data_IF_306529514344
#
_entry.id   IF_306529514344
#
_cell.length_a   1.000
_cell.length_b   1.000
_cell.length_c   1.000
_cell.angle_alpha   90.00
_cell.angle_beta   90.00
_cell.angle_gamma   90.00
#
_symmetry.space_group_name_H-M   'P 1'
#
loop_
_entity.id
_entity.type
_entity.pdbx_description
1 polymer ?
#
# COMPACT_ATOMS: atom_id res chain seq x y z
N UNK A 1 -65.41 83.45 -63.10
CA UNK A 1 -66.04 83.37 -64.18
C UNK A 1 -65.97 82.07 -65.05
N UNK A 2 -67.10 81.77 -65.83
CA UNK A 2 -67.30 80.50 -66.94
C UNK A 2 -66.26 79.20 -66.76
N UNK A 3 -66.69 78.35 -66.22
CA UNK A 3 -67.72 77.26 -67.06
C UNK A 3 -67.52 76.30 -67.80
N UNK A 4 -67.02 74.93 -67.76
CA UNK A 4 -67.27 73.78 -68.49
C UNK A 4 -67.46 73.75 -69.85
N UNK A 5 -66.86 72.60 -70.87
CA UNK A 5 -67.72 71.48 -71.37
C UNK A 5 -66.27 70.48 -72.19
N UNK A 6 -66.15 69.12 -71.52
CA UNK A 6 -66.84 68.06 -71.87
C UNK A 6 -66.72 67.43 -73.45
N UNK A 7 -66.32 66.13 -73.34
CA UNK A 7 -66.75 65.07 -74.32
C UNK A 7 -65.45 64.81 -75.07
N UNK A 8 -65.21 63.36 -75.71
CA UNK A 8 -66.07 62.38 -75.66
C UNK A 8 -65.08 61.17 -75.57
N UNK A 9 -64.95 60.18 -75.39
CA UNK A 9 -65.43 58.36 -75.97
C UNK A 9 -65.13 58.23 -76.86
N UNK A 10 -64.84 56.86 -77.60
CA UNK A 10 -64.88 55.15 -77.47
C UNK A 10 -64.31 54.03 -77.97
N UNK A 11 -64.17 52.65 -77.12
CA UNK A 11 -64.56 51.93 -78.05
C UNK A 11 -62.74 51.30 -78.00
N UNK A 12 -62.15 49.94 -77.01
CA UNK A 12 -62.36 48.89 -76.96
C UNK A 12 -61.29 48.18 -77.74
N UNK A 13 -61.02 47.25 -77.07
CA UNK A 13 -60.13 46.14 -77.69
C UNK A 13 -59.73 45.25 -76.32
N UNK A 14 -60.11 43.89 -75.53
CA UNK A 14 -59.60 42.80 -74.77
C UNK A 14 -59.58 41.63 -75.69
N UNK A 15 -58.49 41.34 -75.27
CA UNK A 15 -58.46 39.33 -75.36
C UNK A 15 -57.11 39.08 -74.22
N UNK A 16 -58.05 38.13 -73.57
CA UNK A 16 -56.73 37.06 -72.83
C UNK A 16 -55.61 36.93 -72.82
N UNK A 17 -55.24 36.77 -71.45
CA UNK A 17 -54.51 35.48 -70.57
C UNK A 17 -53.38 34.88 -70.95
N UNK A 18 -51.84 35.05 -70.63
CA UNK A 18 -51.40 34.14 -70.10
C UNK A 18 -50.62 34.25 -68.77
N UNK A 19 -50.38 33.93 -68.47
CA UNK A 19 -50.23 33.22 -66.69
C UNK A 19 -48.47 33.41 -66.82
N UNK A 20 -48.82 34.61 -65.66
CA UNK A 20 -46.66 34.46 -65.12
C UNK A 20 -47.02 35.07 -63.36
N UNK A 21 -47.34 33.85 -62.93
CA UNK A 21 -47.01 33.29 -61.02
C UNK A 21 -46.13 33.08 -61.39
N UNK A 22 -44.83 33.70 -60.21
CA UNK A 22 -43.62 32.73 -59.58
C UNK A 22 -43.18 33.89 -59.35
N UNK A 23 -43.34 34.32 -57.94
CA UNK A 23 -42.59 34.20 -56.51
C UNK A 23 -41.91 35.65 -56.35
N UNK A 24 -42.17 36.95 -55.94
CA UNK A 24 -41.40 37.90 -55.33
C UNK A 24 -40.81 36.94 -53.85
N UNK A 25 -39.55 36.83 -53.19
CA UNK A 25 -39.19 36.63 -51.68
C UNK A 25 -40.27 37.20 -51.28
N UNK A 26 -40.88 36.88 -49.96
CA UNK A 26 -41.70 37.32 -49.08
C UNK A 26 -40.24 38.03 -47.84
N UNK A 27 -40.18 39.80 -48.26
CA UNK A 27 -39.07 40.51 -47.35
C UNK A 27 -40.01 40.34 -46.25
N UNK A 28 -39.24 40.25 -44.70
CA UNK A 28 -39.60 40.10 -43.56
C UNK A 28 -40.98 40.92 -43.23
N UNK A 29 -41.73 40.67 -42.27
CA UNK A 29 -42.54 41.19 -41.90
C UNK A 29 -42.40 42.03 -41.19
N UNK A 30 -42.14 43.70 -41.18
CA UNK A 30 -42.20 44.82 -40.10
C UNK A 30 -43.72 44.63 -39.46
N UNK A 31 -43.11 44.11 -38.30
CA UNK A 31 -44.46 43.90 -37.03
C UNK A 31 -44.50 45.72 -36.61
N UNK A 32 -45.23 46.51 -37.00
CA UNK A 32 -45.34 47.67 -36.49
C UNK A 32 -45.58 47.82 -34.80
N UNK A 33 -44.99 48.18 -34.24
CA UNK A 33 -45.27 48.58 -33.02
C UNK A 33 -46.12 49.58 -32.45
N UNK A 34 -47.00 48.64 -31.04
CA UNK A 34 -47.65 49.61 -30.53
C UNK A 34 -47.63 48.95 -29.19
N UNK A 35 -47.04 49.63 -27.71
CA UNK A 35 -46.47 49.75 -26.74
C UNK A 35 -47.99 48.97 -25.75
N UNK A 36 -47.74 48.36 -24.45
CA UNK A 36 -47.53 48.96 -23.00
C UNK A 36 -46.98 47.69 -22.37
N UNK A 37 -45.87 48.49 -21.57
CA UNK A 37 -44.31 47.17 -21.01
C UNK A 37 -43.41 47.41 -21.45
N UNK A 38 -42.39 47.98 -21.60
CA UNK A 38 -40.60 47.84 -21.26
C UNK A 38 -40.36 47.08 -22.90
N UNK A 39 -40.44 47.68 -24.46
CA UNK A 39 -39.18 47.99 -24.96
C UNK A 39 -39.38 46.66 -25.89
N UNK A 40 -40.09 46.46 -27.40
CA UNK A 40 -39.63 46.01 -28.12
C UNK A 40 -38.13 47.27 -28.90
N UNK A 41 -37.17 47.56 -28.32
CA UNK A 41 -36.59 48.58 -28.65
C UNK A 41 -35.57 48.32 -30.48
N UNK A 42 -36.08 49.51 -31.22
CA UNK A 42 -35.47 49.32 -32.42
C UNK A 42 -33.84 49.31 -32.39
N UNK A 43 -33.49 48.47 -32.91
CA UNK A 43 -32.16 48.21 -33.62
C UNK A 43 -31.67 46.67 -33.58
N UNK A 44 -32.59 46.04 -33.23
CA UNK A 44 -31.68 44.54 -33.59
C UNK A 44 -31.77 44.24 -35.19
N UNK A 45 -31.00 43.18 -35.26
CA UNK A 45 -30.78 42.65 -36.93
C UNK A 45 -31.18 41.32 -37.08
N UNK A 46 -32.47 40.80 -37.66
CA UNK A 46 -32.40 39.31 -37.87
C UNK A 46 -32.69 39.23 -39.53
N UNK A 47 -30.86 38.62 -39.86
CA UNK A 47 -30.92 38.50 -41.16
C UNK A 47 -30.93 37.12 -41.62
N UNK A 48 -30.99 36.41 -40.71
CA UNK A 48 -31.26 34.94 -41.06
C UNK A 48 -32.52 34.41 -40.79
N UNK A 49 -32.43 33.37 -42.05
CA UNK A 49 -33.95 32.95 -42.69
C UNK A 49 -33.96 32.08 -40.88
N UNK A 50 -35.46 32.37 -40.85
CA UNK A 50 -36.35 31.88 -39.52
C UNK A 50 -35.21 32.56 -38.35
N UNK A 51 -34.61 33.21 -38.16
CA UNK A 51 -34.02 34.31 -36.98
C UNK A 51 -34.59 34.53 -36.05
N UNK A 52 -34.28 35.10 -35.09
CA UNK A 52 -35.05 35.64 -34.01
C UNK A 52 -34.07 36.98 -33.34
N UNK A 53 -34.58 37.81 -33.47
CA UNK A 53 -33.71 38.75 -32.69
C UNK A 53 -34.33 39.99 -31.94
N UNK A 54 -33.78 39.75 -30.78
CA UNK A 54 -34.72 40.64 -29.81
C UNK A 54 -33.81 41.50 -28.86
N UNK A 55 -33.97 43.14 -28.96
CA UNK A 55 -33.30 44.19 -27.96
C UNK A 55 -32.33 44.80 -28.76
N UNK A 56 -32.08 45.98 -28.09
CA UNK A 56 -31.32 46.61 -29.15
C UNK A 56 -29.43 46.57 -29.41
N UNK A 57 -29.00 46.83 -30.78
CA UNK A 57 -28.14 45.72 -31.06
C UNK A 57 -28.12 44.38 -31.24
N UNK A 58 -29.08 43.87 -30.86
CA UNK A 58 -28.66 42.27 -30.57
C UNK A 58 -28.55 41.97 -32.72
N UNK A 59 -27.93 41.36 -32.90
CA UNK A 59 -27.45 40.30 -34.15
C UNK A 59 -27.96 38.85 -34.09
N UNK A 60 -28.72 38.32 -34.64
CA UNK A 60 -29.23 37.23 -35.25
C UNK A 60 -29.15 36.69 -36.75
N UNK A 61 -27.61 36.73 -37.24
CA UNK A 61 -27.79 36.42 -38.95
C UNK A 61 -27.58 35.55 -39.65
N UNK A 62 -27.13 34.63 -38.94
CA UNK A 62 -27.32 33.54 -39.24
C UNK A 62 -28.61 32.31 -39.47
N UNK A 63 -29.07 31.46 -40.36
CA UNK A 63 -30.40 30.92 -40.59
C UNK A 63 -30.27 30.11 -39.02
N UNK A 64 -32.25 29.76 -38.93
CA UNK A 64 -32.27 29.22 -37.03
C UNK A 64 -31.88 30.18 -35.90
N UNK A 65 -31.22 30.97 -35.88
CA UNK A 65 -30.21 31.83 -34.75
C UNK A 65 -31.77 32.32 -33.86
N UNK A 66 -31.03 32.61 -32.31
CA UNK A 66 -32.29 33.43 -32.20
C UNK A 66 -30.97 34.20 -31.03
N UNK A 67 -31.35 35.36 -30.65
CA UNK A 67 -30.14 36.15 -30.42
C UNK A 67 -31.57 37.27 -29.32
N UNK A 68 -31.28 37.45 -27.67
CA UNK A 68 -32.20 37.92 -26.71
C UNK A 68 -31.54 38.22 -25.85
N UNK A 69 -31.41 39.88 -25.76
CA UNK A 69 -30.57 40.64 -24.99
C UNK A 69 -30.01 41.91 -25.78
N UNK A 70 -30.10 43.21 -25.03
CA UNK A 70 -29.06 44.41 -25.60
C UNK A 70 -27.70 43.78 -25.96
N UNK A 71 -27.57 44.16 -27.62
CA UNK A 71 -26.22 43.82 -27.64
C UNK A 71 -25.86 42.29 -27.87
N UNK A 72 -26.86 41.31 -27.95
CA UNK A 72 -26.39 39.96 -27.59
C UNK A 72 -26.49 39.67 -29.61
N UNK A 73 -25.46 38.69 -29.25
CA UNK A 73 -25.00 38.35 -31.01
C UNK A 73 -25.06 36.52 -31.38
N UNK A 74 -25.84 35.95 -32.68
CA UNK A 74 -26.07 34.85 -32.92
C UNK A 74 -25.32 34.67 -34.21
N UNK A 75 -24.09 34.52 -34.08
CA UNK A 75 -23.38 34.57 -35.58
C UNK A 75 -23.20 32.59 -36.03
N UNK A 76 -23.59 31.76 -35.22
CA UNK A 76 -23.85 30.34 -35.85
C UNK A 76 -24.92 29.74 -36.51
N UNK A 77 -24.83 29.33 -37.49
CA UNK A 77 -26.10 28.70 -37.72
C UNK A 77 -26.73 27.94 -36.57
N UNK A 78 -28.12 27.89 -35.90
CA UNK A 78 -28.83 26.99 -35.27
C UNK A 78 -28.35 28.14 -33.78
N UNK A 79 -27.52 28.65 -33.78
CA UNK A 79 -26.98 29.25 -32.32
C UNK A 79 -27.97 29.88 -31.44
N UNK A 80 -28.14 29.82 -30.34
CA UNK A 80 -28.65 30.49 -29.15
C UNK A 80 -28.24 31.50 -28.53
N UNK A 81 -28.44 33.16 -28.46
CA UNK A 81 -27.25 33.78 -27.07
C UNK A 81 -29.07 34.79 -27.09
N UNK A 82 -28.96 34.19 -25.39
CA UNK A 82 -29.72 35.41 -24.35
C UNK A 82 -28.69 35.52 -23.41
N UNK A 83 -29.37 37.26 -23.28
CA UNK A 83 -28.49 38.09 -22.11
C UNK A 83 -27.75 39.02 -22.92
N UNK A 84 -27.66 40.48 -21.41
CA UNK A 84 -26.80 41.70 -22.28
C UNK A 84 -25.15 40.74 -22.56
N UNK A 85 -24.99 41.27 -23.95
CA UNK A 85 -23.65 41.41 -24.70
C UNK A 85 -23.62 39.19 -24.48
N UNK A 86 -24.59 38.44 -25.02
CA UNK A 86 -24.26 37.22 -24.60
C UNK A 86 -24.01 37.06 -26.31
N UNK A 87 -23.04 36.51 -26.63
CA UNK A 87 -22.37 35.66 -28.00
C UNK A 87 -21.76 34.21 -28.08
N UNK A 88 -23.06 33.96 -28.98
CA UNK A 88 -23.26 32.17 -28.87
C UNK A 88 -22.88 32.62 -31.22
N UNK A 89 -21.00 32.21 -31.59
CA UNK A 89 -20.53 32.24 -32.55
C UNK A 89 -20.83 30.75 -33.57
N UNK A 90 -20.46 30.09 -32.67
CA UNK A 90 -20.00 28.97 -33.16
C UNK A 90 -22.03 27.87 -33.62
N UNK A 91 -21.52 27.17 -34.93
CA UNK A 91 -22.95 26.91 -35.64
C UNK A 91 -23.26 25.55 -34.22
N UNK A 92 -24.62 25.50 -34.15
CA UNK A 92 -25.24 24.75 -32.85
C UNK A 92 -25.08 25.14 -31.61
N UNK A 93 -24.58 26.51 -31.61
CA UNK A 93 -23.57 27.15 -30.06
C UNK A 93 -24.84 27.63 -28.76
N UNK A 94 -24.93 27.46 -27.82
CA UNK A 94 -25.57 28.20 -26.72
C UNK A 94 -25.30 29.23 -25.95
N UNK A 95 -25.12 30.33 -25.43
CA UNK A 95 -24.69 31.21 -24.80
C UNK A 95 -26.44 31.95 -24.03
N UNK A 96 -25.97 32.08 -23.08
CA UNK A 96 -27.25 32.22 -21.88
C UNK A 96 -26.69 32.94 -20.44
N UNK A 97 -26.72 34.11 -20.65
CA UNK A 97 -26.24 34.92 -19.45
C UNK A 97 -25.46 36.10 -19.84
N UNK A 98 -25.35 37.39 -19.02
CA UNK A 98 -24.81 38.17 -19.34
C UNK A 98 -23.76 38.35 -19.57
N UNK A 99 -23.04 39.19 -21.10
CA UNK A 99 -21.79 38.15 -21.47
C UNK A 99 -21.01 36.96 -21.58
N UNK A 100 -22.11 35.73 -21.74
CA UNK A 100 -21.69 34.72 -22.02
C UNK A 100 -20.98 34.75 -23.12
N UNK A 101 -20.17 33.48 -23.53
CA UNK A 101 -19.15 33.36 -24.82
C UNK A 101 -19.56 32.16 -25.31
N UNK A 102 -20.16 31.60 -25.84
CA UNK A 102 -19.80 30.28 -26.43
C UNK A 102 -19.31 30.18 -28.26
N UNK A 103 -18.01 30.25 -28.41
CA UNK A 103 -17.48 30.58 -29.68
C UNK A 103 -17.07 29.95 -30.98
N UNK A 104 -16.99 28.59 -30.59
CA UNK A 104 -16.71 27.40 -31.52
C UNK A 104 -17.77 26.63 -31.39
N UNK A 105 -18.19 25.53 -32.76
CA UNK A 105 -19.33 24.82 -32.55
C UNK A 105 -19.42 24.14 -31.35
N UNK A 106 -20.87 23.72 -31.35
CA UNK A 106 -21.65 22.74 -30.28
C UNK A 106 -21.39 23.29 -28.64
N UNK A 107 -20.39 24.62 -28.70
CA UNK A 107 -20.33 25.19 -27.17
C UNK A 107 -21.66 25.15 -26.45
N UNK A 108 -21.34 25.47 -25.16
CA UNK A 108 -22.59 25.56 -24.50
C UNK A 108 -22.07 26.76 -23.35
N UNK A 109 -22.90 27.76 -23.13
CA UNK A 109 -22.09 28.57 -22.21
C UNK A 109 -23.48 29.10 -21.26
N UNK A 110 -23.49 28.41 -20.09
CA UNK A 110 -24.70 28.95 -19.45
C UNK A 110 -23.94 30.22 -17.92
N UNK A 111 -24.13 31.05 -17.43
CA UNK A 111 -23.86 32.17 -16.79
C UNK A 111 -23.43 33.15 -16.98
N UNK A 112 -22.81 34.48 -16.23
CA UNK A 112 -22.83 35.85 -16.29
C UNK A 112 -21.39 35.66 -16.58
N UNK A 113 -20.88 36.11 -17.29
CA UNK A 113 -19.65 35.58 -18.03
C UNK A 113 -18.29 33.98 -18.57
N UNK A 114 -19.75 33.62 -18.64
CA UNK A 114 -19.20 32.02 -18.73
C UNK A 114 -18.62 31.80 -20.04
N UNK A 115 -17.74 31.20 -20.36
CA UNK A 115 -17.04 31.07 -21.83
C UNK A 115 -16.82 29.95 -22.34
N UNK A 116 -16.85 29.33 -23.30
CA UNK A 116 -17.16 28.04 -23.67
C UNK A 116 -16.20 28.56 -25.04
N UNK A 117 -14.84 28.16 -25.14
CA UNK A 117 -13.90 28.78 -26.10
C UNK A 117 -13.58 27.70 -27.12
N UNK A 118 -13.53 26.34 -26.88
CA UNK A 118 -13.12 25.09 -27.44
C UNK A 118 -14.32 24.31 -28.09
N UNK A 119 -14.22 23.95 -29.34
CA UNK A 119 -15.32 23.01 -30.18
C UNK A 119 -15.75 22.01 -28.83
N UNK A 120 -17.11 21.62 -28.73
CA UNK A 120 -17.56 20.74 -28.01
C UNK A 120 -17.62 20.99 -26.75
N UNK A 121 -17.26 22.30 -26.21
CA UNK A 121 -16.95 22.68 -24.78
C UNK A 121 -18.26 23.46 -24.31
N UNK A 122 -18.24 22.96 -22.70
CA UNK A 122 -19.20 23.30 -22.15
C UNK A 122 -19.09 23.51 -20.31
N UNK A 123 -19.85 25.37 -20.55
CA UNK A 123 -19.55 26.30 -19.21
C UNK A 123 -20.45 26.31 -18.81
N UNK A 124 -20.60 26.13 -17.37
CA UNK A 124 -21.93 26.10 -16.80
C UNK A 124 -21.76 26.79 -15.35
N UNK A 125 -22.06 27.94 -14.86
CA UNK A 125 -21.99 28.77 -13.86
C UNK A 125 -21.10 30.50 -14.09
N UNK A 126 -21.19 30.95 -13.04
CA UNK A 126 -20.71 32.10 -13.35
C UNK A 126 -18.82 32.74 -13.33
N UNK A 127 -18.63 32.86 -14.36
CA UNK A 127 -17.03 33.18 -14.63
C UNK A 127 -16.52 31.93 -14.99
N UNK A 128 -17.10 30.47 -15.43
CA UNK A 128 -16.85 29.15 -15.89
C UNK A 128 -15.93 29.44 -16.98
N UNK A 129 -15.07 28.21 -17.05
CA UNK A 129 -14.14 28.63 -18.57
C UNK A 129 -13.87 26.93 -18.94
N UNK A 130 -14.18 27.21 -20.11
CA UNK A 130 -14.03 25.64 -20.25
C UNK A 130 -13.07 26.24 -21.89
N UNK A 131 -11.80 26.02 -22.18
CA UNK A 131 -10.67 26.97 -22.62
C UNK A 131 -10.35 26.06 -23.96
N UNK A 132 -10.71 25.03 -23.89
CA UNK A 132 -10.17 23.82 -24.82
C UNK A 132 -10.97 22.86 -25.52
N UNK A 133 -11.05 22.29 -26.49
CA UNK A 133 -12.10 20.98 -27.20
C UNK A 133 -12.51 20.15 -26.45
N UNK A 134 -13.75 19.82 -26.38
CA UNK A 134 -14.03 18.94 -25.71
C UNK A 134 -13.82 19.33 -23.82
N UNK A 135 -13.77 20.52 -23.58
CA UNK A 135 -13.80 21.22 -21.93
C UNK A 135 -14.91 21.18 -21.15
N UNK A 136 -14.50 20.58 -20.47
CA UNK A 136 -16.01 20.63 -19.47
C UNK A 136 -16.16 21.85 -17.87
N UNK A 137 -16.41 23.05 -17.78
CA UNK A 137 -16.32 23.23 -16.90
C UNK A 137 -17.80 23.71 -16.10
N UNK A 138 -18.22 23.69 -14.89
CA UNK A 138 -19.80 23.09 -13.93
C UNK A 138 -19.12 23.69 -12.68
N UNK A 139 -19.16 25.28 -12.25
CA UNK A 139 -19.03 25.90 -11.20
C UNK A 139 -18.70 27.61 -11.47
N UNK A 140 -18.99 27.75 -10.49
CA UNK A 140 -18.67 29.33 -10.28
C UNK A 140 -17.06 29.29 -10.37
N UNK A 141 -16.55 30.42 -11.20
CA UNK A 141 -15.34 30.43 -11.57
C UNK A 141 -14.58 28.88 -11.92
N UNK A 142 -15.19 27.67 -12.15
CA UNK A 142 -14.51 26.74 -12.57
C UNK A 142 -13.45 26.35 -13.77
N UNK A 143 -12.48 26.33 -14.28
CA UNK A 143 -11.52 26.18 -15.36
C UNK A 143 -11.22 25.10 -15.79
N UNK A 144 -11.52 24.49 -16.88
CA UNK A 144 -10.79 23.70 -17.75
C UNK A 144 -10.15 24.33 -18.74
N UNK A 145 -8.64 23.57 -18.80
CA UNK A 145 -8.25 24.72 -19.09
C UNK A 145 -7.69 23.91 -20.90
N UNK A 146 -7.85 22.75 -20.93
CA UNK A 146 -6.90 22.05 -22.76
C UNK A 146 -8.14 21.02 -22.82
N UNK A 147 -7.94 20.23 -23.38
CA UNK A 147 -8.48 19.62 -24.41
C UNK A 147 -9.33 18.44 -23.14
N UNK A 148 -10.26 18.09 -23.51
CA UNK A 148 -10.51 17.26 -22.56
C UNK A 148 -10.84 17.07 -20.90
N UNK A 149 -10.43 18.26 -20.75
CA UNK A 149 -10.12 18.56 -19.10
C UNK A 149 -11.65 18.89 -18.55
N UNK A 150 -11.57 18.22 -17.48
CA UNK A 150 -13.14 18.15 -16.58
C UNK A 150 -13.18 19.01 -15.32
N UNK A 151 -14.01 20.12 -15.11
CA UNK A 151 -13.25 20.86 -13.90
C UNK A 151 -15.09 21.05 -13.35
N UNK A 152 -15.74 20.53 -12.46
CA UNK A 152 -16.69 20.35 -11.63
C UNK A 152 -16.43 20.90 -9.88
N UNK A 153 -17.04 22.32 -9.93
CA UNK A 153 -17.26 22.56 -8.76
C UNK A 153 -16.84 23.95 -8.42
N UNK A 154 -17.03 24.85 -7.38
CA UNK A 154 -16.60 26.00 -7.24
C UNK A 154 -15.39 26.32 -6.83
N UNK A 155 -14.70 27.09 -8.12
CA UNK A 155 -12.93 27.14 -8.07
C UNK A 155 -12.46 25.82 -8.84
N UNK A 156 -13.13 24.71 -9.15
CA UNK A 156 -12.25 23.74 -9.57
C UNK A 156 -11.38 24.03 -10.83
N UNK A 157 -10.19 23.32 -10.93
CA UNK A 157 -9.42 23.68 -11.65
C UNK A 157 -8.49 22.44 -12.59
N UNK A 158 -9.16 22.05 -13.82
CA UNK A 158 -8.57 21.00 -14.18
C UNK A 158 -7.82 22.07 -15.80
N UNK A 159 -5.99 21.65 -14.93
CA UNK A 159 -5.46 23.22 -16.17
C UNK A 159 -4.54 22.00 -17.18
N UNK A 160 -4.54 20.81 -17.12
CA UNK A 160 -3.52 20.24 -18.54
C UNK A 160 -4.58 19.32 -19.18
N UNK A 161 -4.38 18.60 -20.05
CA UNK A 161 -4.96 17.42 -20.79
C UNK A 161 -5.47 16.57 -20.34
N UNK A 162 -6.76 16.18 -20.68
CA UNK A 162 -7.74 15.03 -19.95
C UNK A 162 -7.40 15.19 -18.33
N UNK A 163 -7.18 16.37 -17.85
CA UNK A 163 -6.88 16.40 -16.08
C UNK A 163 -8.97 16.39 -15.76
N UNK A 164 -8.93 16.17 -14.61
CA UNK A 164 -10.05 16.15 -14.41
C UNK A 164 -10.48 16.84 -12.50
N UNK A 165 -10.86 17.71 -12.37
CA UNK A 165 -10.75 18.11 -11.09
C UNK A 165 -12.04 18.32 -10.65
N UNK A 166 -12.78 17.27 -9.68
CA UNK A 166 -14.28 17.74 -9.20
C UNK A 166 -14.25 17.99 -7.53
N UNK A 167 -14.72 18.74 -7.29
CA UNK A 167 -15.05 19.18 -5.78
C UNK A 167 -14.17 21.02 -5.58
N UNK A 168 -15.14 21.41 -4.67
CA UNK A 168 -14.85 22.67 -4.77
C UNK A 168 -13.27 23.32 -3.94
N UNK A 169 -12.52 24.23 -5.04
CA UNK A 169 -11.18 24.27 -5.13
C UNK A 169 -10.37 22.74 -5.73
N UNK A 170 -11.14 22.05 -5.87
CA UNK A 170 -10.17 20.65 -6.26
C UNK A 170 -9.25 21.04 -7.69
N UNK A 171 -7.83 20.93 -7.77
CA UNK A 171 -7.14 21.26 -8.42
C UNK A 171 -6.21 19.86 -8.99
N UNK A 172 -5.91 20.05 -10.10
CA UNK A 172 -5.76 18.09 -11.27
C UNK A 172 -4.85 19.60 -12.01
N UNK A 173 -3.19 19.45 -11.53
CA UNK A 173 -2.35 20.17 -12.63
C UNK A 173 -1.76 19.95 -13.61
N UNK A 174 -1.89 18.43 -14.20
CA UNK A 174 -0.97 17.69 -14.71
C UNK A 174 -1.73 17.22 -15.73
N UNK A 175 -1.49 16.70 -16.72
CA UNK A 175 -1.77 15.82 -17.77
C UNK A 175 -2.69 14.28 -17.40
N UNK A 176 -3.67 13.88 -17.48
CA UNK A 176 -3.79 12.24 -16.95
C UNK A 176 -4.46 12.80 -15.73
N UNK A 177 -4.16 13.59 -15.06
CA UNK A 177 -4.28 13.81 -13.38
C UNK A 177 -5.67 13.91 -13.15
N UNK A 178 -6.27 13.48 -11.31
CA UNK A 178 -7.27 13.33 -11.18
C UNK A 178 -7.68 13.04 -9.72
N UNK A 179 -8.38 14.73 -9.85
CA UNK A 179 -8.73 15.15 -8.42
C UNK A 179 -9.67 15.12 -7.73
N UNK A 180 -10.64 14.21 -6.73
CA UNK A 180 -12.00 14.31 -6.64
C UNK A 180 -12.15 14.74 -5.28
N UNK A 181 -12.83 15.95 -4.90
CA UNK A 181 -12.92 16.24 -3.47
C UNK A 181 -12.22 17.69 -3.12
N UNK A 182 -13.15 18.28 -2.10
CA UNK A 182 -12.85 19.63 -1.91
C UNK A 182 -11.59 19.51 -1.51
N UNK A 183 -10.94 20.77 -1.98
CA UNK A 183 -9.46 20.99 -1.70
C UNK A 183 -8.39 19.88 -2.25
N UNK A 184 -8.67 19.10 -3.01
CA UNK A 184 -8.14 17.84 -3.94
C UNK A 184 -6.98 18.65 -4.60
N UNK A 185 -5.77 17.74 -4.65
CA UNK A 185 -4.76 18.36 -5.31
C UNK A 185 -3.99 17.08 -5.79
N UNK A 186 -4.23 17.10 -7.40
CA UNK A 186 -3.28 15.86 -8.27
C UNK A 186 -2.11 16.96 -9.21
N UNK A 187 -1.31 16.96 -8.78
CA UNK A 187 0.12 18.14 -9.13
C UNK A 187 0.76 17.05 -10.50
N UNK A 188 0.58 15.98 -10.42
CA UNK A 188 1.81 15.41 -11.33
C UNK A 188 1.03 14.59 -12.17
N UNK A 189 2.02 14.13 -13.58
CA UNK A 189 1.45 14.04 -14.20
C UNK A 189 0.54 12.02 -14.15
N UNK A 190 -0.53 11.77 -14.44
CA UNK A 190 -1.01 10.37 -13.96
C UNK A 190 -0.94 10.14 -12.32
N UNK A 191 -0.97 11.42 -12.05
CA UNK A 191 -1.31 11.24 -10.36
C UNK A 191 -2.80 11.09 -9.95
N UNK A 192 -3.09 10.59 -8.67
CA UNK A 192 -4.46 10.10 -8.80
C UNK A 192 -4.60 10.89 -7.06
N UNK A 193 -5.51 11.50 -6.73
CA UNK A 193 -6.23 12.11 -5.34
C UNK A 193 -7.31 12.27 -5.12
N UNK A 194 -7.89 11.54 -4.72
CA UNK A 194 -9.33 11.36 -4.49
C UNK A 194 -9.96 11.43 -2.71
N UNK A 195 -10.52 12.66 -2.53
CA UNK A 195 -10.49 13.16 -0.83
C UNK A 195 -10.66 14.19 -0.58
N UNK A 196 -11.09 14.45 0.63
CA UNK A 196 -10.85 15.95 0.73
C UNK A 196 -9.70 16.25 1.62
N UNK A 197 -8.87 17.37 0.61
CA UNK A 197 -7.47 18.00 0.95
C UNK A 197 -6.64 16.48 0.47
N UNK A 198 -7.13 15.42 -0.32
CA UNK A 198 -6.30 14.26 -0.78
C UNK A 198 -4.70 14.90 -1.66
N UNK A 199 -3.86 14.72 -1.39
CA UNK A 199 -2.63 15.41 -2.11
C UNK A 199 -1.58 14.26 -2.95
N UNK A 200 -1.36 14.27 -4.32
CA UNK A 200 -0.69 13.12 -4.99
C UNK A 200 0.09 14.46 -5.82
N UNK A 201 1.65 14.08 -5.32
CA UNK A 201 2.34 15.12 -5.75
C UNK A 201 3.23 14.24 -6.58
N UNK A 202 3.64 13.29 -6.85
CA UNK A 202 4.36 12.33 -7.12
C UNK A 202 3.93 11.82 -8.85
N UNK A 203 4.75 11.68 -9.49
CA UNK A 203 4.36 11.06 -11.46
C UNK A 203 3.86 9.79 -11.03
N UNK A 204 2.77 9.17 -11.81
CA UNK A 204 1.59 8.26 -11.29
C UNK A 204 1.59 7.70 -9.54
N UNK A 205 1.30 8.61 -9.00
CA UNK A 205 0.97 9.00 -7.43
C UNK A 205 0.03 8.95 -7.00
N UNK A 206 -0.69 7.54 -6.25
CA UNK A 206 -2.36 7.77 -6.19
C UNK A 206 -2.11 7.68 -4.43
N UNK A 207 -3.18 9.13 -3.91
CA UNK A 207 -3.87 9.15 -3.11
C UNK A 207 -4.70 9.22 -2.71
N UNK A 208 -5.48 8.13 -1.71
CA UNK A 208 -6.91 8.41 -1.37
C UNK A 208 -7.42 8.42 0.52
N UNK A 209 -8.18 9.33 0.51
CA UNK A 209 -8.47 9.54 1.85
C UNK A 209 -8.36 11.07 1.90
N UNK A 210 -9.41 11.35 3.33
CA UNK A 210 -8.60 12.64 3.40
C UNK A 210 -7.98 13.08 4.46
N UNK A 211 -7.28 14.00 3.37
CA UNK A 211 -5.41 14.46 3.58
C UNK A 211 -4.54 13.32 3.55
N UNK A 212 -5.13 12.52 2.40
CA UNK A 212 -3.95 11.48 2.06
C UNK A 212 -2.55 11.91 1.63
N UNK A 213 -1.89 11.58 1.36
CA UNK A 213 -0.30 12.01 0.69
C UNK A 213 0.49 11.01 0.01
N UNK A 214 0.37 10.89 -1.34
CA UNK A 214 1.21 10.87 -2.07
C UNK A 214 2.70 11.46 -2.54
N UNK A 215 3.37 11.73 -1.69
CA UNK A 215 4.57 12.96 -2.33
C UNK A 215 5.73 12.31 -3.33
N UNK A 216 5.90 11.16 -3.52
CA UNK A 216 6.87 10.52 -4.66
C UNK A 216 6.42 9.95 -5.59
N UNK A 217 7.37 10.02 -6.69
CA UNK A 217 7.00 8.91 -7.83
C UNK A 217 6.51 7.57 -7.26
N UNK A 218 5.35 7.02 -8.06
CA UNK A 218 4.95 5.76 -7.77
C UNK A 218 4.55 5.45 -6.60
N UNK A 219 4.34 6.48 -5.60
CA UNK A 219 4.08 6.94 -4.19
C UNK A 219 2.44 5.83 -4.01
N UNK A 220 1.72 5.20 -3.07
CA UNK A 220 0.41 5.15 -3.14
C UNK A 220 0.21 4.99 -1.23
N UNK A 221 -0.83 6.18 -0.90
CA UNK A 221 -1.28 6.65 0.11
C UNK A 221 -2.75 6.11 0.41
N UNK A 222 -3.00 5.22 1.01
CA UNK A 222 -4.73 4.81 1.10
C UNK A 222 -5.14 4.60 3.03
N UNK A 223 -6.02 5.77 3.11
CA UNK A 223 -6.38 5.52 4.46
C UNK A 223 -6.44 7.27 4.64
N UNK A 224 -6.99 8.08 6.00
CA UNK A 224 -7.43 9.06 6.07
C UNK A 224 -5.88 9.47 7.17
N UNK A 225 -5.27 10.70 6.39
CA UNK A 225 -3.93 10.71 6.84
C UNK A 225 -3.01 9.98 6.14
N UNK A 226 -3.12 9.14 5.67
CA UNK A 226 -2.10 8.00 5.14
C UNK A 226 -0.79 8.87 4.14
N UNK A 227 0.37 8.74 4.58
CA UNK A 227 2.02 8.98 3.94
C UNK A 227 2.39 7.94 3.15
N UNK A 228 2.42 8.71 1.98
CA UNK A 228 3.54 7.96 1.16
C UNK A 228 4.68 8.64 0.53
N UNK A 229 5.82 8.91 1.10
CA UNK A 229 6.76 10.21 1.42
C UNK A 229 8.08 9.86 0.33
N UNK A 230 8.16 8.06 -0.10
CA UNK A 230 9.70 8.42 -1.03
C UNK A 230 9.05 7.45 -2.15
N UNK A 231 9.95 7.10 -3.19
CA UNK A 231 9.79 6.69 -4.51
C UNK A 231 9.39 4.78 -4.05
N UNK A 232 8.01 4.73 -5.11
CA UNK A 232 7.58 3.17 -4.65
C UNK A 232 7.17 3.03 -3.41
N UNK A 233 6.81 3.78 -2.49
CA UNK A 233 6.89 4.03 -1.03
C UNK A 233 4.75 3.50 -1.34
N UNK A 234 4.21 2.56 -0.31
CA UNK A 234 3.24 2.12 -0.08
C UNK A 234 2.81 2.25 1.49
N UNK A 235 1.49 2.98 1.41
CA UNK A 235 1.44 3.49 3.10
C UNK A 235 -0.64 2.91 3.11
N UNK A 236 -1.25 2.17 3.74
CA UNK A 236 -2.27 1.68 3.80
C UNK A 236 -3.03 1.94 4.72
N UNK A 237 -3.99 2.53 5.75
CA UNK A 237 -4.52 2.71 6.98
C UNK A 237 -4.33 3.79 7.60
N UNK A 238 -4.97 4.21 8.41
CA UNK A 238 -5.44 5.30 9.24
C UNK A 238 -4.09 5.93 9.88
N UNK A 239 -3.20 6.65 9.22
CA UNK A 239 -2.29 7.58 9.80
C UNK A 239 -1.06 6.35 9.38
N UNK A 240 -0.81 5.55 8.28
CA UNK A 240 -0.15 4.93 7.80
C UNK A 240 1.35 5.65 7.25
N UNK A 241 2.52 5.50 7.96
CA UNK A 241 4.12 6.20 7.28
C UNK A 241 4.61 5.42 6.35
N UNK A 242 5.03 5.44 5.01
CA UNK A 242 6.30 4.76 4.32
C UNK A 242 7.27 5.72 3.80
N UNK A 243 8.20 6.31 4.86
CA UNK A 243 9.25 6.86 4.21
C UNK A 243 10.29 6.33 3.82
N UNK A 244 10.42 4.98 3.62
CA UNK A 244 11.72 4.40 2.83
C UNK A 244 11.44 4.29 1.50
N UNK A 245 12.20 4.60 0.59
CA UNK A 245 12.12 4.19 -0.91
C UNK A 245 12.02 2.78 -1.06
N UNK A 246 10.85 2.30 -1.53
CA UNK A 246 10.04 0.89 -1.52
C UNK A 246 9.84 0.45 -0.59
N UNK A 247 9.32 1.10 0.44
CA UNK A 247 9.20 0.84 2.01
C UNK A 247 7.54 0.66 1.89
N UNK A 248 7.02 -0.15 2.84
CA UNK A 248 5.45 -1.01 2.51
C UNK A 248 4.89 -0.66 4.12
N UNK A 249 4.09 0.10 4.38
CA UNK A 249 3.02 0.55 6.00
C UNK A 249 2.06 -0.20 5.76
N UNK A 250 1.27 -0.86 6.13
CA UNK A 250 0.08 -1.76 6.13
C UNK A 250 -0.51 -1.38 7.55
N UNK A 251 -1.31 -0.95 7.61
CA UNK A 251 -2.33 -1.09 9.21
C UNK A 251 -2.20 0.26 9.88
N UNK A 252 -2.99 1.26 10.64
CA UNK A 252 -3.18 2.10 11.67
C UNK A 252 -2.12 2.54 12.12
N UNK A 253 -1.42 3.51 12.06
CA UNK A 253 -0.39 4.01 12.49
C UNK A 253 0.89 2.97 12.44
N UNK A 254 0.98 2.22 11.21
CA UNK A 254 2.25 1.21 11.05
C UNK A 254 3.45 2.53 10.54
N UNK A 255 4.51 2.55 10.24
CA UNK A 255 5.75 3.06 10.02
C UNK A 255 6.68 2.08 9.37
N UNK A 256 6.97 2.12 8.02
CA UNK A 256 7.96 1.75 7.76
C UNK A 256 9.07 3.08 7.12
N UNK A 257 10.15 3.28 8.05
CA UNK A 257 10.88 4.32 7.76
C UNK A 257 11.98 4.69 6.96
N UNK A 258 12.68 3.26 6.19
CA UNK A 258 13.96 3.16 5.69
C UNK A 258 13.50 2.65 4.34
N UNK A 259 14.38 2.26 3.90
CA UNK A 259 14.77 2.14 2.71
C UNK A 259 14.55 0.18 2.82
N UNK A 260 13.52 -0.29 1.59
CA UNK A 260 13.29 -1.29 1.89
C UNK A 260 12.00 -2.11 2.91
N UNK A 261 12.18 -1.26 3.82
CA UNK A 261 11.48 -1.76 5.24
C UNK A 261 9.89 -2.25 4.93
N UNK A 262 9.72 -2.96 5.22
CA UNK A 262 8.15 -3.59 5.65
C UNK A 262 7.71 -3.53 7.36
N UNK A 263 6.46 -3.03 7.17
CA UNK A 263 5.82 -2.59 8.45
C UNK A 263 4.24 -3.34 8.21
N UNK A 264 3.44 -4.39 8.81
CA UNK A 264 2.42 -4.90 8.53
C UNK A 264 2.07 -5.27 9.72
N UNK A 265 0.37 -4.50 10.33
CA UNK A 265 0.40 -4.47 11.58
C UNK A 265 -0.21 -3.19 11.82
N UNK A 266 -1.49 -3.24 12.78
CA UNK A 266 -1.44 -1.42 13.73
C UNK A 266 -0.23 -1.38 14.41
N UNK A 267 -0.10 -0.13 14.44
CA UNK A 267 1.30 0.33 15.04
C UNK A 267 2.68 -0.36 14.85
N UNK A 268 3.07 -1.20 14.20
CA UNK A 268 4.14 -1.99 13.41
C UNK A 268 4.96 -0.82 12.78
N UNK A 269 6.43 -1.28 13.35
CA UNK A 269 7.18 -0.29 12.78
C UNK A 269 8.41 -0.98 12.63
N UNK A 270 8.75 -0.44 11.25
CA UNK A 270 10.29 -1.27 10.64
C UNK A 270 10.93 0.08 10.71
N UNK A 271 11.77 0.78 11.20
CA UNK A 271 12.22 1.89 11.02
C UNK A 271 13.97 1.37 10.60
N UNK A 272 14.35 0.62 10.54
CA UNK A 272 15.88 0.59 9.67
C UNK A 272 15.77 -0.47 8.11
N UNK A 273 17.07 -0.19 7.48
CA UNK A 273 16.87 -0.80 6.29
C UNK A 273 16.29 -2.32 6.09
N UNK A 274 16.06 -2.49 5.17
CA UNK A 274 15.52 -4.09 4.37
C UNK A 274 14.67 -4.63 6.10
N UNK A 275 14.35 -3.88 7.25
CA UNK A 275 13.61 -4.26 8.19
C UNK A 275 12.09 -4.86 7.80
N UNK A 276 11.41 -5.64 8.39
CA UNK A 276 10.38 -6.33 8.36
C UNK A 276 9.75 -6.29 10.07
N UNK A 277 8.83 -5.51 9.92
CA UNK A 277 8.21 -5.85 11.79
C UNK A 277 6.66 -6.25 10.81
N UNK A 278 5.87 -7.26 11.36
CA UNK A 278 4.70 -7.93 10.44
C UNK A 278 4.10 -8.29 12.04
N UNK A 279 2.86 -7.82 12.69
CA UNK A 279 1.83 -7.91 13.59
C UNK A 279 1.93 -6.64 14.45
N UNK A 280 0.57 -6.53 15.22
CA UNK A 280 0.20 -5.12 15.99
C UNK A 280 1.19 -5.23 16.77
N UNK A 281 1.58 -3.94 17.33
CA UNK A 281 3.19 -3.19 17.77
C UNK A 281 4.67 -4.13 17.60
N UNK A 282 4.81 -4.85 15.97
CA UNK A 282 5.79 -5.47 15.94
C UNK A 282 6.95 -4.28 15.79
N UNK A 283 8.40 -4.36 16.10
CA UNK A 283 9.22 -3.41 16.21
C UNK A 283 10.45 -4.37 15.22
N UNK A 284 10.78 -3.96 14.27
CA UNK A 284 11.96 -4.13 13.65
C UNK A 284 12.85 -3.21 13.16
N UNK A 285 13.77 -2.55 14.35
CA UNK A 285 14.58 -1.30 14.10
C UNK A 285 16.22 -1.14 13.98
N UNK A 286 16.22 -2.62 13.72
CA UNK A 286 17.32 -3.36 12.59
C UNK A 286 17.87 -3.13 11.59
N UNK A 287 19.13 -3.22 11.25
CA UNK A 287 19.02 -3.55 9.54
C UNK A 287 19.28 -5.10 9.55
N UNK A 288 18.43 -5.29 8.26
CA UNK A 288 17.82 -6.69 8.21
C UNK A 288 16.94 -7.53 9.03
N UNK A 289 16.65 -7.25 10.19
CA UNK A 289 16.00 -7.26 10.79
C UNK A 289 14.47 -7.91 10.38
N UNK A 290 14.07 -8.96 11.47
CA UNK A 290 12.34 -9.00 11.08
C UNK A 290 12.02 -9.31 12.45
N UNK A 291 10.91 -8.95 12.83
CA UNK A 291 10.23 -8.99 14.10
C UNK A 291 8.82 -9.76 13.28
N UNK A 292 8.44 -11.00 13.62
CA UNK A 292 7.09 -11.30 12.98
C UNK A 292 6.25 -11.96 14.23
N UNK A 293 5.22 -11.29 14.56
CA UNK A 293 4.00 -11.51 16.15
C UNK A 293 3.82 -10.40 16.42
N UNK A 294 2.74 -10.41 16.78
CA UNK A 294 2.02 -8.95 17.85
C UNK A 294 3.12 -8.95 19.00
N UNK A 295 3.72 -7.57 19.11
CA UNK A 295 4.18 -7.45 19.95
C UNK A 295 6.37 -7.74 19.73
N UNK A 296 6.17 -8.63 18.75
CA UNK A 296 7.97 -8.95 18.42
C UNK A 296 8.85 -7.85 18.36
N UNK A 297 9.88 -7.89 19.20
CA UNK A 297 11.06 -7.01 18.55
C UNK A 297 12.07 -8.07 18.41
N UNK A 298 13.04 -7.12 17.80
CA UNK A 298 14.33 -7.60 17.01
C UNK A 298 14.98 -6.95 17.84
N UNK A 299 16.57 -6.77 18.60
CA UNK A 299 16.97 -6.38 19.37
C UNK A 299 18.79 -6.56 18.50
N UNK A 300 18.74 -6.57 17.61
CA UNK A 300 20.26 -6.59 16.83
C UNK A 300 19.93 -6.74 15.03
N UNK A 301 21.26 -6.44 14.62
CA UNK A 301 20.82 -6.61 13.14
C UNK A 301 20.81 -8.17 12.51
N UNK A 302 20.52 -8.38 11.58
CA UNK A 302 20.35 -9.37 10.70
C UNK A 302 19.46 -10.86 11.82
N UNK A 303 18.87 -10.42 13.39
CA UNK A 303 18.14 -10.95 13.56
C UNK A 303 16.04 -11.47 13.24
N UNK A 304 16.48 -12.54 13.39
CA UNK A 304 14.60 -12.82 13.27
C UNK A 304 14.23 -13.24 14.16
N UNK A 305 13.51 -12.47 14.51
CA UNK A 305 12.79 -12.59 16.20
C UNK A 305 11.45 -13.20 15.74
N UNK A 306 10.60 -14.59 16.25
CA UNK A 306 9.04 -14.76 15.71
C UNK A 306 8.42 -15.36 17.10
N UNK A 307 7.59 -14.25 17.49
CA UNK A 307 6.34 -14.71 18.26
C UNK A 307 6.58 -13.23 19.15
N UNK A 308 6.47 -13.25 20.83
CA UNK A 308 6.92 -12.64 21.95
C UNK A 308 7.49 -13.26 22.63
N UNK A 309 8.28 -12.46 23.68
CA UNK A 309 9.33 -13.22 25.04
C UNK A 309 8.87 -14.13 25.36
N UNK A 310 7.55 -14.79 25.37
CA UNK A 310 7.04 -15.78 25.98
C UNK A 310 6.22 -16.71 25.05
N UNK A 311 6.84 -16.67 23.85
CA UNK A 311 6.41 -17.59 22.85
C UNK A 311 6.61 -18.59 22.78
N UNK A 312 5.62 -19.99 22.88
CA UNK A 312 6.04 -21.52 22.40
C UNK A 312 5.91 -21.43 20.85
N UNK A 313 7.22 -22.17 20.10
CA UNK A 313 7.61 -22.48 18.94
C UNK A 313 7.20 -23.93 18.44
N UNK A 314 5.70 -24.41 17.45
CA UNK A 314 5.24 -25.74 17.17
C UNK A 314 5.49 -25.50 15.40
N UNK A 315 6.65 -26.58 15.44
CA UNK A 315 6.74 -26.12 14.03
C UNK A 315 6.01 -27.53 13.83
N UNK A 316 5.32 -27.97 12.41
CA UNK A 316 4.68 -29.18 12.07
C UNK A 316 5.90 -30.00 11.23
N UNK A 317 5.76 -30.73 11.50
CA UNK A 317 6.52 -31.83 10.49
C UNK A 317 7.90 -31.93 10.84
N UNK A 318 8.24 -31.50 11.99
CA UNK A 318 10.02 -32.18 12.91
C UNK A 318 10.00 -33.52 13.09
N UNK A 319 8.75 -34.11 13.19
CA UNK A 319 8.32 -35.09 13.97
C UNK A 319 7.90 -36.29 12.52
N UNK A 320 7.97 -35.63 11.86
CA UNK A 320 7.11 -36.77 10.89
C UNK A 320 8.15 -37.82 10.44
N UNK A 321 7.59 -38.97 9.32
CA UNK A 321 8.26 -39.57 8.74
C UNK A 321 9.32 -39.62 7.91
N UNK A 322 8.54 -38.25 7.08
CA UNK A 322 9.00 -37.71 5.89
C UNK A 322 10.55 -37.10 6.20
N UNK A 323 9.81 -36.25 7.36
CA UNK A 323 11.27 -35.20 7.46
C UNK A 323 12.38 -36.59 8.02
N UNK A 324 12.18 -37.64 8.97
CA UNK A 324 12.90 -38.55 9.22
C UNK A 324 14.07 -38.90 8.20
N UNK A 325 13.51 -39.47 7.25
CA UNK A 325 13.30 -40.13 6.20
C UNK A 325 14.20 -39.11 4.79
N UNK A 326 13.92 -38.01 4.64
CA UNK A 326 14.96 -36.70 5.01
C UNK A 326 16.62 -36.68 5.12
N UNK A 327 16.78 -37.37 6.33
CA UNK A 327 18.08 -37.13 7.04
C UNK A 327 18.79 -37.50 6.12
N UNK A 328 19.89 -37.15 5.68
CA UNK A 328 21.32 -37.63 5.71
C UNK A 328 22.69 -37.42 6.12
N UNK A 329 23.40 -37.88 6.45
CA UNK A 329 24.77 -37.92 6.87
C UNK A 329 24.53 -38.38 8.60
N UNK A 330 25.27 -37.47 9.45
CA UNK A 330 25.56 -37.80 10.39
C UNK A 330 24.45 -36.99 11.14
N UNK A 331 23.45 -36.87 12.25
CA UNK A 331 22.49 -36.46 13.03
C UNK A 331 22.85 -35.56 13.63
N UNK A 332 22.94 -33.83 14.04
CA UNK A 332 23.26 -33.08 15.12
C UNK A 332 22.09 -32.78 15.76
N UNK A 333 22.19 -32.03 16.91
CA UNK A 333 21.77 -31.40 17.70
C UNK A 333 21.47 -30.45 17.48
N UNK A 334 20.73 -29.29 17.98
CA UNK A 334 20.03 -27.92 17.60
C UNK A 334 20.32 -27.50 19.20
N UNK A 335 21.18 -27.05 19.51
CA UNK A 335 21.09 -26.27 21.09
C UNK A 335 20.81 -25.28 20.90
N UNK A 336 20.95 -24.42 22.05
CA UNK A 336 20.75 -22.77 21.96
C UNK A 336 21.35 -22.19 23.30
N UNK A 337 21.47 -21.15 23.15
CA UNK A 337 22.31 -20.29 24.25
C UNK A 337 21.03 -19.51 25.45
N UNK A 338 21.61 -18.65 25.95
CA UNK A 338 20.61 -17.42 26.42
C UNK A 338 20.00 -16.45 26.29
N UNK A 339 20.71 -16.35 24.83
CA UNK A 339 20.71 -15.42 23.98
C UNK A 339 19.69 -15.75 22.82
N UNK A 340 18.97 -16.92 22.74
CA UNK A 340 18.63 -17.50 21.61
C UNK A 340 19.43 -17.63 20.12
N UNK A 341 20.57 -18.02 20.42
CA UNK A 341 21.25 -18.30 19.39
C UNK A 341 21.61 -19.82 19.00
N UNK A 342 20.64 -20.35 17.76
CA UNK A 342 20.83 -21.82 17.43
C UNK A 342 22.21 -22.28 16.64
N UNK A 343 22.64 -23.37 17.41
CA UNK A 343 23.99 -23.62 17.45
C UNK A 343 23.70 -25.31 16.90
N UNK A 344 24.03 -26.11 15.92
CA UNK A 344 24.61 -27.47 16.00
C UNK A 344 25.69 -28.02 16.83
N UNK A 345 25.31 -29.30 17.79
CA UNK A 345 25.81 -29.72 18.06
C UNK A 345 26.47 -31.21 17.81
N UNK A 346 27.26 -32.30 18.06
CA UNK A 346 27.31 -33.90 17.98
C UNK A 346 26.72 -34.33 19.09
N UNK A 347 25.79 -35.38 18.86
CA UNK A 347 25.56 -35.71 19.95
C UNK A 347 26.68 -36.66 20.78
N UNK A 348 27.73 -36.89 20.40
CA UNK A 348 28.71 -37.32 21.74
C UNK A 348 29.10 -36.13 22.51
N UNK A 349 29.14 -34.81 21.85
CA UNK A 349 29.93 -33.73 22.59
C UNK A 349 29.07 -33.67 23.91
N UNK A 350 27.70 -33.87 23.91
CA UNK A 350 26.38 -33.62 24.74
C UNK A 350 26.68 -34.66 26.23
N UNK A 351 27.20 -36.00 25.60
CA UNK A 351 27.08 -37.15 26.35
C UNK A 351 28.63 -37.51 26.41
N UNK A 352 29.39 -37.05 27.36
CA UNK A 352 30.57 -37.80 27.55
C UNK A 352 30.62 -38.56 28.67
N UNK A 353 30.32 -40.03 28.20
CA UNK A 353 30.21 -41.04 28.69
C UNK A 353 31.95 -41.82 29.45
N UNK A 354 32.85 -41.43 28.74
CA UNK A 354 34.21 -41.80 28.88
C UNK A 354 34.58 -41.89 30.64
N UNK A 355 33.97 -40.89 31.31
CA UNK A 355 34.23 -40.83 32.92
C UNK A 355 33.61 -42.13 33.62
N UNK A 356 31.96 -42.57 33.00
CA UNK A 356 31.42 -43.49 33.02
C UNK A 356 32.47 -44.32 32.92
N UNK A 357 32.85 -45.14 31.67
CA UNK A 357 33.53 -46.24 31.12
C UNK A 357 34.71 -46.41 32.24
N UNK A 358 35.23 -45.89 32.28
CA UNK A 358 36.50 -45.26 33.50
C UNK A 358 35.64 -46.46 35.01
N UNK A 359 35.08 -45.56 35.34
CA UNK A 359 34.53 -46.02 36.60
C UNK A 359 34.30 -47.57 36.59
N UNK A 360 33.36 -47.65 35.67
CA UNK A 360 32.83 -49.03 35.18
C UNK A 360 34.17 -50.10 35.33
N UNK A 361 35.04 -50.23 34.55
CA UNK A 361 36.54 -50.65 34.50
C UNK A 361 37.26 -50.63 36.07
N UNK A 362 36.94 -49.37 36.80
CA UNK A 362 37.74 -49.72 37.79
C UNK A 362 37.01 -50.15 39.39
N UNK A 363 35.58 -50.30 38.93
CA UNK A 363 34.29 -51.47 39.57
C UNK A 363 34.67 -52.66 39.40
N UNK A 364 35.22 -53.32 38.05
CA UNK A 364 35.39 -54.19 37.46
C UNK A 364 37.02 -54.97 38.00
N UNK A 365 38.20 -53.99 38.16
CA UNK A 365 39.07 -54.62 38.38
C UNK A 365 39.35 -54.35 40.40
N UNK A 366 38.30 -53.67 40.87
CA UNK A 366 37.70 -53.87 42.28
C UNK A 366 36.97 -55.28 42.39
N UNK A 367 35.88 -55.89 41.66
CA UNK A 367 35.59 -57.00 41.81
C UNK A 367 37.23 -58.00 41.40
N UNK A 368 37.91 -57.72 40.30
CA UNK A 368 38.75 -58.85 39.95
C UNK A 368 40.02 -58.51 41.31
N UNK A 369 40.21 -57.78 41.97
CA UNK A 369 40.77 -57.71 43.38
C UNK A 369 40.18 -58.50 44.53
N UNK A 370 38.86 -58.29 44.47
CA UNK A 370 38.00 -58.99 45.30
C UNK A 370 38.07 -60.81 45.34
N UNK A 371 38.12 -60.92 44.08
CA UNK A 371 38.39 -62.55 43.93
C UNK A 371 39.46 -63.18 43.89
N UNK A 372 40.81 -62.32 43.99
CA UNK A 372 42.28 -62.49 44.25
C UNK A 372 42.28 -62.60 45.59
N UNK A 373 41.20 -61.64 46.57
CA UNK A 373 41.98 -61.99 47.67
C UNK A 373 41.03 -62.28 48.37
N UNK A 374 41.35 -64.09 48.20
CA UNK A 374 41.36 -65.35 49.24
C UNK A 374 42.18 -65.91 49.75
N UNK A 375 41.69 -65.80 51.61
CA UNK A 375 42.25 -66.25 52.45
C UNK A 375 43.16 -67.60 52.40
N UNK A 376 44.73 -67.70 52.84
CA UNK A 376 45.19 -68.54 52.68
C UNK A 376 44.81 -69.68 53.84
N UNK A 377 44.75 -71.13 53.59
CA UNK A 377 44.94 -72.01 54.86
C UNK A 377 45.97 -71.70 54.78
N UNK A 378 46.24 -71.81 57.16
CA UNK A 378 47.49 -71.88 57.61
C UNK A 378 47.91 -73.37 58.38
N UNK A 379 48.61 -73.99 57.90
CA UNK A 379 48.84 -75.01 58.76
C UNK A 379 48.90 -75.48 60.44
N UNK A 380 48.87 -76.16 60.77
CA UNK A 380 48.83 -76.71 61.80
C UNK A 380 49.93 -75.99 62.63
N UNK A 381 51.51 -76.45 62.12
CA UNK A 381 52.34 -75.82 62.82
C UNK A 381 53.31 -74.22 62.89
N UNK A 382 51.91 -73.74 62.27
CA UNK A 382 52.64 -72.36 61.60
C UNK A 382 51.62 -70.92 62.18
N UNK A 383 52.61 -70.37 62.66
CA UNK A 383 52.02 -68.99 63.20
C UNK A 383 51.20 -67.93 62.13
N UNK A 384 52.18 -68.11 61.31
CA UNK A 384 51.74 -66.89 60.00
C UNK A 384 51.72 -67.65 58.42
N UNK A 385 50.80 -67.52 57.62
CA UNK A 385 50.52 -67.79 56.18
C UNK A 385 50.33 -66.72 55.30
N UNK A 386 50.92 -66.58 54.34
CA UNK A 386 50.49 -65.61 53.18
C UNK A 386 50.61 -66.32 51.70
N UNK A 387 49.78 -65.97 51.31
CA UNK A 387 49.10 -66.48 49.47
C UNK A 387 49.67 -64.84 48.73
N UNK A 388 49.90 -65.07 47.32
CA UNK A 388 49.59 -64.29 46.46
C UNK A 388 48.61 -64.79 45.63
N UNK A 389 47.75 -64.43 44.91
CA UNK A 389 46.35 -64.72 44.24
C UNK A 389 45.93 -64.13 43.34
N UNK A 390 45.64 -64.44 41.76
CA UNK A 390 45.36 -63.66 41.01
C UNK A 390 44.07 -63.69 41.05
N UNK A 391 43.35 -62.43 40.56
CA UNK A 391 41.65 -62.46 40.33
C UNK A 391 41.55 -61.95 39.05
N UNK A 392 40.46 -62.47 38.34
CA UNK A 392 39.74 -61.88 36.81
C UNK A 392 38.42 -61.64 36.92
N UNK A 393 37.89 -60.22 36.44
CA UNK A 393 36.70 -60.18 36.31
C UNK A 393 36.60 -59.25 34.79
N UNK A 394 35.78 -59.95 33.98
CA UNK A 394 35.33 -59.02 32.92
C UNK A 394 36.69 -58.83 31.68
N UNK A 395 37.04 -57.80 31.38
CA UNK A 395 38.46 -57.57 30.86
C UNK A 395 39.97 -56.90 31.91
N UNK A 396 39.56 -57.11 33.28
CA UNK A 396 40.20 -56.31 34.36
C UNK A 396 41.02 -57.44 35.11
N UNK A 397 42.33 -57.13 35.28
CA UNK A 397 42.81 -58.81 36.46
C UNK A 397 43.31 -57.65 37.61
N UNK A 398 43.55 -58.32 38.46
CA UNK A 398 44.21 -58.18 39.87
C UNK A 398 45.15 -59.10 40.26
N UNK A 399 46.01 -58.67 41.13
CA UNK A 399 47.10 -59.46 42.01
C UNK A 399 46.53 -59.25 43.33
N UNK A 400 46.54 -60.03 44.50
CA UNK A 400 46.42 -59.81 46.03
C UNK A 400 46.99 -60.87 46.71
N UNK A 401 47.79 -60.26 47.99
CA UNK A 401 48.24 -60.26 48.94
C UNK A 401 48.03 -60.43 49.88
N UNK A 402 47.26 -61.58 50.71
CA UNK A 402 46.36 -62.20 51.74
C UNK A 402 47.52 -63.00 52.44
N UNK A 403 47.30 -62.60 54.00
CA UNK A 403 47.64 -63.58 54.99
C UNK A 403 46.49 -63.38 55.88
N UNK A 404 47.77 -64.78 57.04
CA UNK A 404 46.34 -64.71 57.85
C UNK A 404 47.34 -65.29 59.47
N UNK A 405 46.84 -64.85 60.40
CA UNK A 405 48.21 -64.66 61.52
C UNK A 405 47.47 -65.12 62.88
N UNK A 406 47.70 -65.97 63.51
CA UNK A 406 47.11 -67.24 64.45
C UNK A 406 47.77 -66.33 66.38
N UNK A 407 46.69 -65.66 66.36
CA UNK A 407 47.25 -64.99 68.06
C UNK A 407 47.23 -65.41 69.38
N UNK A 408 46.20 -66.37 69.71
CA UNK A 408 46.01 -67.25 70.14
C UNK A 408 45.73 -68.74 71.09
N UNK A 409 46.56 -69.21 70.91
CA UNK A 409 46.33 -70.90 71.07
C UNK A 409 45.31 -71.36 70.13
N UNK A 410 44.94 -71.65 69.28
CA UNK A 410 44.00 -71.54 67.60
C UNK A 410 42.60 -71.43 67.94
N UNK A 411 42.71 -70.15 68.90
CA UNK A 411 41.29 -69.86 68.79
C UNK A 411 40.99 -68.35 68.43
N UNK A 412 42.06 -67.51 68.09
CA UNK A 412 41.87 -66.50 67.59
C UNK A 412 43.02 -66.19 66.39
N UNK A 413 42.19 -65.85 65.47
CA UNK A 413 42.79 -65.34 63.90
C UNK A 413 42.97 -64.09 63.26
N UNK A 414 43.77 -63.44 62.99
CA UNK A 414 44.06 -62.03 62.05
C UNK A 414 43.69 -62.59 60.63
N UNK A 415 43.01 -61.90 59.63
CA UNK A 415 43.47 -62.35 58.29
C UNK A 415 43.26 -60.68 57.40
N UNK A 416 43.93 -60.93 56.80
CA UNK A 416 44.22 -59.64 55.95
C UNK A 416 44.60 -59.70 54.49
N UNK A 417 44.33 -58.62 53.60
CA UNK A 417 44.90 -58.88 52.37
C UNK A 417 44.77 -57.02 51.50
N UNK A 418 46.16 -57.09 50.74
CA UNK A 418 45.85 -55.75 50.06
C UNK A 418 46.20 -56.85 48.52
N UNK A 419 44.91 -56.09 47.91
CA UNK A 419 45.02 -55.98 46.07
C UNK A 419 45.71 -54.88 45.15
N UNK A 420 45.95 -55.29 44.51
CA UNK A 420 46.28 -54.42 43.30
C UNK A 420 46.02 -54.80 42.21
N UNK A 421 45.16 -53.65 41.33
CA UNK A 421 44.46 -54.31 39.87
C UNK A 421 45.57 -53.42 39.38
N UNK A 422 45.70 -54.42 37.78
CA UNK A 422 46.65 -54.42 36.89
C UNK A 422 46.43 -53.23 36.20
N UNK A 423 45.18 -52.62 35.80
CA UNK A 423 45.05 -52.72 34.54
C UNK A 423 44.36 -50.99 34.73
N UNK A 424 43.72 -50.54 35.81
CA UNK A 424 43.09 -49.05 36.03
C UNK A 424 44.35 -48.91 37.31
N UNK A 425 44.81 -49.64 38.05
CA UNK A 425 45.81 -49.34 39.13
C UNK A 425 45.10 -49.06 40.46
N UNK A 426 43.91 -49.59 40.39
CA UNK A 426 43.46 -49.74 41.83
C UNK A 426 43.97 -50.39 43.07
N UNK A 427 43.87 -50.01 44.31
CA UNK A 427 44.13 -50.60 45.37
C UNK A 427 43.18 -51.35 46.21
N UNK A 428 42.85 -51.92 46.83
CA UNK A 428 42.06 -52.30 47.60
C UNK A 428 42.69 -53.14 48.90
N UNK A 429 41.72 -53.37 50.17
CA UNK A 429 42.02 -53.65 51.27
C UNK A 429 41.32 -54.41 51.90
N UNK A 430 41.42 -55.93 52.56
CA UNK A 430 40.57 -56.51 53.52
C UNK A 430 41.23 -56.82 54.80
N UNK A 431 40.51 -56.72 55.76
CA UNK A 431 41.28 -56.83 57.17
C UNK A 431 39.88 -57.78 57.74
N UNK A 432 40.14 -59.05 58.61
CA UNK A 432 39.18 -59.64 59.18
C UNK A 432 39.64 -60.16 60.13
N UNK A 433 38.68 -60.43 61.58
CA UNK A 433 38.90 -61.58 62.28
C UNK A 433 38.52 -62.32 62.38
N UNK A 434 39.01 -63.94 62.98
CA UNK A 434 37.81 -64.93 63.00
C UNK A 434 38.63 -65.83 64.17
N UNK A 435 37.46 -66.16 64.87
CA UNK A 435 37.52 -67.11 66.19
C UNK A 435 36.99 -68.30 65.91
N UNK A 436 37.53 -69.29 66.41
CA UNK A 436 37.63 -70.88 66.60
C UNK A 436 37.23 -71.29 67.80
N UNK A 437 36.19 -71.81 68.40
CA UNK A 437 36.43 -72.51 69.46
C UNK A 437 35.41 -74.06 69.25
#
# INVERSE_FOLDING_TARGET
MTRHRQAKATGAAVPLAVLAWLVAPASAADIACQLTAAALQCGGTAAGTQSTAVGDGSQATEPNTTAVGQQATGFGANSSAFGQLAVANGVSSTAIGQNANANLDYTTAIGADAAAQGEDASAFGQGAKANAAGATAVGQDAIASKTQSTAVGRSARASEVASTAIGEDAIASAANSTALGQGSRANSTASTALGQKAIANGVNATAVGQNATANADGSTALGMTAAANAVNSTAVGYNATANGVGATAVGQGSIAAAAGSTALGQSANASAAHATAIGDGANASFANSAAIGTGATATRADQMAFGTGSSTYTFEGITSSASRAAQSGPVQIVTTDANGNLASADVSDLFDVRPIMKQIDEVNEGVAMAMAMGTPTLPDSKNVAVSAQWGTFGSENAVAISGIARLMDDSLFLTGGIGFGLNQGSIGGKAGVMLAW
#
